data_IF_558586840040
#
_entry.id   IF_558586840040
#
_cell.length_a   1.000
_cell.length_b   1.000
_cell.length_c   1.000
_cell.angle_alpha   90.00
_cell.angle_beta   90.00
_cell.angle_gamma   90.00
#
_symmetry.space_group_name_H-M   'P 1'
#
loop_
_entity.id
_entity.type
_entity.pdbx_description
1 polymer ?
#
# COMPACT_ATOMS: atom_id res chain seq x y z
N UNK A 1 -43.92 9.23 -1.79
CA UNK A 1 -43.46 7.89 -2.11
C UNK A 1 -42.32 6.69 -1.45
N UNK A 2 -41.25 7.83 -1.47
CA UNK A 2 -39.72 7.16 -1.15
C UNK A 2 -39.75 6.59 0.16
N UNK A 3 -39.84 6.62 1.12
CA UNK A 3 -39.69 6.35 2.36
C UNK A 3 -39.83 5.15 2.83
N UNK A 4 -40.95 4.36 2.51
CA UNK A 4 -41.45 3.45 2.69
C UNK A 4 -40.80 2.06 2.09
N UNK A 5 -40.23 1.89 0.64
CA UNK A 5 -39.92 1.64 -0.22
C UNK A 5 -38.49 0.88 0.41
N UNK A 6 -37.62 2.12 0.88
CA UNK A 6 -36.55 2.13 1.47
C UNK A 6 -36.38 1.25 3.10
N UNK A 7 -37.74 1.54 3.53
CA UNK A 7 -37.90 0.49 4.73
C UNK A 7 -38.06 -0.92 4.49
N UNK A 8 -38.51 -1.57 3.50
CA UNK A 8 -39.15 -2.58 3.02
C UNK A 8 -37.84 -3.59 2.38
N UNK A 9 -36.49 -2.47 1.64
CA UNK A 9 -35.55 -3.25 1.29
C UNK A 9 -34.53 -3.08 2.07
N UNK A 10 -34.32 -2.36 3.23
CA UNK A 10 -33.99 -2.42 4.63
C UNK A 10 -34.11 -3.81 5.78
N UNK A 11 -35.60 -4.14 5.66
CA UNK A 11 -36.13 -5.26 6.28
C UNK A 11 -35.61 -6.24 5.64
N UNK A 12 -36.10 -6.58 3.80
CA UNK A 12 -35.65 -7.75 3.36
C UNK A 12 -34.09 -7.53 3.43
N UNK A 13 -33.65 -7.07 3.44
CA UNK A 13 -31.96 -6.84 3.53
C UNK A 13 -31.60 -7.45 4.79
N UNK A 14 -31.85 -7.54 6.28
CA UNK A 14 -31.94 -7.76 7.01
C UNK A 14 -32.29 -9.43 7.64
N UNK A 15 -33.50 -9.44 6.90
CA UNK A 15 -34.02 -10.81 6.76
C UNK A 15 -33.24 -11.73 6.28
N UNK A 16 -33.11 -11.33 4.77
CA UNK A 16 -31.86 -12.12 4.46
C UNK A 16 -30.75 -12.53 5.17
N UNK A 17 -30.22 -11.02 5.53
CA UNK A 17 -28.70 -11.41 6.17
C UNK A 17 -29.00 -12.45 7.25
N UNK A 18 -30.49 -12.86 7.86
CA UNK A 18 -30.30 -13.24 9.10
C UNK A 18 -30.42 -14.72 8.56
N UNK A 19 -31.07 -15.36 7.22
CA UNK A 19 -31.56 -16.30 6.85
C UNK A 19 -29.53 -16.90 6.48
N UNK A 20 -29.14 -16.45 5.42
CA UNK A 20 -27.65 -16.55 5.76
C UNK A 20 -27.03 -16.93 6.73
N UNK A 21 -26.97 -15.93 7.56
CA UNK A 21 -26.65 -16.06 8.95
C UNK A 21 -26.98 -17.49 9.64
N UNK A 22 -28.14 -17.98 9.77
CA UNK A 22 -28.69 -19.18 10.18
C UNK A 22 -28.10 -20.77 9.45
N UNK A 23 -27.63 -20.35 8.22
CA UNK A 23 -27.42 -21.36 7.39
C UNK A 23 -26.00 -21.77 7.90
N UNK A 24 -25.45 -21.06 9.13
CA UNK A 24 -24.03 -21.28 9.15
C UNK A 24 -23.99 -21.12 11.09
N UNK A 25 -25.07 -21.29 11.39
CA UNK A 25 -25.27 -21.95 12.96
C UNK A 25 -24.88 -23.34 12.99
N UNK A 26 -24.25 -23.73 12.96
CA UNK A 26 -24.58 -25.01 13.68
C UNK A 26 -24.05 -24.62 15.14
N UNK A 27 -25.15 -24.50 15.77
CA UNK A 27 -25.43 -24.01 17.49
C UNK A 27 -24.69 -25.46 18.01
N UNK A 28 -23.00 -24.95 18.61
CA UNK A 28 -22.31 -25.76 19.32
C UNK A 28 -22.82 -24.58 20.85
N UNK A 29 -22.89 -25.09 21.34
CA UNK A 29 -23.67 -24.38 23.10
C UNK A 29 -22.29 -24.30 23.55
N UNK A 30 -21.77 -22.41 23.99
CA UNK A 30 -20.49 -22.03 24.19
C UNK A 30 -20.20 -22.30 25.74
N UNK A 31 -19.98 -23.83 25.84
CA UNK A 31 -19.59 -23.92 27.15
C UNK A 31 -18.86 -25.50 26.94
N UNK A 32 -17.74 -25.25 26.78
CA UNK A 32 -16.60 -25.89 27.09
C UNK A 32 -15.75 -25.62 25.91
N UNK A 33 -14.58 -25.69 25.72
CA UNK A 33 -13.25 -25.51 24.84
C UNK A 33 -12.32 -25.40 25.24
N UNK A 34 -11.43 -25.30 24.66
CA UNK A 34 -10.09 -25.12 24.74
C UNK A 34 -9.53 -23.56 24.34
N UNK A 35 -9.43 -22.50 24.75
CA UNK A 35 -9.07 -21.09 23.88
C UNK A 35 -8.25 -21.40 22.91
N UNK A 36 -8.29 -20.94 21.59
CA UNK A 36 -7.86 -21.56 20.37
C UNK A 36 -6.21 -20.18 21.00
N UNK A 37 -6.26 -19.13 21.44
CA UNK A 37 -4.79 -18.13 21.69
C UNK A 37 -3.80 -18.96 22.59
N UNK A 38 -4.64 -19.43 23.66
CA UNK A 38 -3.64 -19.72 25.22
C UNK A 38 -3.72 -20.88 25.88
N UNK A 39 -4.56 -22.01 25.16
CA UNK A 39 -4.95 -23.49 25.45
C UNK A 39 -5.60 -23.57 26.69
N UNK A 40 -6.17 -22.33 27.55
CA UNK A 40 -6.39 -22.36 28.78
C UNK A 40 -8.24 -23.08 28.64
N UNK A 41 -9.11 -23.27 29.64
CA UNK A 41 -10.06 -24.13 29.18
C UNK A 41 -11.07 -23.02 29.29
N UNK A 42 -11.76 -23.07 28.25
CA UNK A 42 -13.62 -21.51 28.34
C UNK A 42 -14.19 -22.16 28.89
N UNK A 43 -14.16 -21.15 30.62
CA UNK A 43 -15.58 -21.32 31.62
C UNK A 43 -16.78 -20.42 30.82
N UNK A 44 -16.49 -20.15 29.92
CA UNK A 44 -17.87 -18.86 29.16
C UNK A 44 -17.33 -18.50 27.76
N UNK A 45 -18.00 -17.69 27.31
CA UNK A 45 -17.85 -16.26 26.01
C UNK A 45 -16.70 -16.26 26.04
N UNK A 46 -15.68 -15.86 26.86
CA UNK A 46 -14.62 -15.30 27.19
C UNK A 46 -13.58 -16.14 27.94
N UNK A 47 -12.09 -16.50 27.03
CA UNK A 47 -11.10 -16.55 27.83
C UNK A 47 -10.56 -16.03 29.31
N UNK A 48 -10.82 -16.33 30.86
CA UNK A 48 -10.39 -15.61 31.40
C UNK A 48 -8.95 -15.48 31.57
N UNK A 49 -8.38 -16.28 30.83
CA UNK A 49 -6.70 -15.60 30.80
C UNK A 49 -5.79 -14.85 30.27
N UNK A 50 -6.63 -14.85 28.91
CA UNK A 50 -5.79 -13.94 27.82
C UNK A 50 -7.19 -12.61 27.29
N UNK A 51 -8.31 -13.20 28.01
CA UNK A 51 -9.57 -12.15 26.80
C UNK A 51 -10.50 -12.49 25.59
N UNK A 52 -9.71 -13.62 25.01
CA UNK A 52 -10.19 -13.66 23.32
C UNK A 52 -12.03 -14.65 23.29
N UNK A 53 -12.29 -14.13 22.31
CA UNK A 53 -14.23 -14.64 22.51
C UNK A 53 -13.58 -16.65 22.57
N UNK A 54 -15.03 -17.16 22.94
CA UNK A 54 -14.17 -18.49 22.27
C UNK A 54 -15.10 -18.98 20.87
N UNK A 55 -16.02 -18.35 20.62
CA UNK A 55 -16.16 -18.99 19.43
C UNK A 55 -15.73 -17.84 17.86
N UNK A 56 -14.49 -17.99 17.22
CA UNK A 56 -13.88 -17.22 15.96
C UNK A 56 -14.93 -17.67 14.62
N UNK A 57 -15.75 -16.59 14.35
CA UNK A 57 -16.04 -17.39 12.90
C UNK A 57 -14.82 -16.76 11.60
N UNK A 58 -14.64 -17.25 10.88
CA UNK A 58 -14.17 -16.84 9.40
C UNK A 58 -14.63 -16.38 8.42
N UNK A 59 -15.46 -16.08 8.46
CA UNK A 59 -16.38 -14.70 7.67
C UNK A 59 -15.76 -13.63 7.29
N UNK A 60 -16.16 -13.37 6.07
CA UNK A 60 -15.54 -12.15 5.95
C UNK A 60 -16.12 -11.07 6.10
N UNK A 61 -17.42 -11.03 6.68
CA UNK A 61 -18.19 -10.05 7.88
C UNK A 61 -17.47 -9.77 8.89
N UNK A 62 -16.86 -10.71 9.68
CA UNK A 62 -16.40 -10.25 10.94
C UNK A 62 -15.14 -9.57 11.02
N UNK A 63 -14.43 -9.00 9.63
CA UNK A 63 -13.06 -8.50 9.40
C UNK A 63 -13.75 -6.75 10.01
N UNK A 64 -14.83 -6.67 9.38
CA UNK A 64 -15.49 -4.95 9.44
C UNK A 64 -15.88 -4.72 10.84
N UNK A 65 -16.45 -6.37 11.98
CA UNK A 65 -16.58 -5.71 13.04
C UNK A 65 -15.18 -5.22 13.68
N UNK A 66 -14.62 -5.93 13.45
CA UNK A 66 -12.85 -5.83 14.13
C UNK A 66 -12.56 -4.50 13.95
N UNK A 67 -12.78 -3.88 13.02
CA UNK A 67 -12.54 -2.42 12.95
C UNK A 67 -12.94 -1.26 14.24
N UNK A 68 -14.46 -1.45 14.65
CA UNK A 68 -14.94 -0.56 15.67
C UNK A 68 -14.41 -1.03 16.51
N UNK A 69 -13.59 -1.86 17.51
CA UNK A 69 -13.44 -2.60 18.57
C UNK A 69 -11.47 -1.87 18.74
N UNK A 70 -10.70 -1.64 17.40
CA UNK A 70 -9.62 -2.22 17.11
C UNK A 70 -8.77 -0.67 18.13
N UNK A 71 -9.42 0.33 17.89
CA UNK A 71 -8.61 1.53 18.20
C UNK A 71 -7.65 1.54 20.06
N UNK A 72 -8.11 1.07 20.84
CA UNK A 72 -8.04 1.05 22.16
C UNK A 72 -7.21 -0.17 22.74
N UNK A 73 -6.83 -0.78 22.05
CA UNK A 73 -5.84 -2.44 22.88
C UNK A 73 -4.82 -2.24 21.93
N UNK A 74 -4.53 -1.43 21.47
CA UNK A 74 -3.29 -1.15 20.17
C UNK A 74 -1.76 -1.63 20.50
N UNK A 75 -1.38 -1.28 21.75
CA UNK A 75 -0.09 -0.64 22.15
C UNK A 75 0.72 -2.34 22.51
N UNK A 76 0.28 -3.29 23.41
CA UNK A 76 0.68 -4.32 23.89
C UNK A 76 0.67 -5.04 22.36
N UNK A 77 -0.15 -5.45 21.97
CA UNK A 77 0.32 -6.59 20.34
C UNK A 77 0.56 -5.70 19.35
N UNK A 78 1.24 -4.89 19.49
CA UNK A 78 1.89 -4.23 18.39
C UNK A 78 3.15 -5.10 18.16
N UNK A 79 3.81 -4.85 19.47
CA UNK A 79 5.38 -5.69 19.65
C UNK A 79 5.08 -7.36 19.55
N UNK A 80 4.11 -7.65 19.60
CA UNK A 80 4.30 -9.29 19.57
C UNK A 80 3.94 -9.52 18.06
N UNK A 81 2.90 -8.45 17.35
CA UNK A 81 2.85 -8.76 15.86
C UNK A 81 4.12 -8.08 14.74
N UNK A 82 4.63 -6.77 15.07
CA UNK A 82 5.85 -6.58 14.27
C UNK A 82 7.17 -7.56 14.23
N UNK A 83 7.24 -7.83 14.80
CA UNK A 83 8.85 -9.07 14.57
C UNK A 83 8.64 -9.94 13.74
N UNK A 84 7.20 -10.57 14.00
CA UNK A 84 6.55 -11.72 13.35
C UNK A 84 6.10 -11.22 11.79
N UNK A 85 5.59 -10.16 11.56
CA UNK A 85 5.31 -9.75 10.58
C UNK A 85 6.51 -9.39 9.51
N UNK A 86 7.90 -9.08 10.23
CA UNK A 86 8.94 -8.41 9.57
C UNK A 86 9.75 -10.10 9.44
N UNK A 87 10.21 -10.75 10.32
CA UNK A 87 11.04 -11.73 10.17
C UNK A 87 10.06 -13.49 9.43
N UNK A 88 8.64 -13.39 10.42
CA UNK A 88 8.16 -14.75 10.10
C UNK A 88 7.11 -14.62 9.91
N UNK A 89 6.67 -14.08 8.47
CA UNK A 89 5.26 -13.58 8.07
C UNK A 89 4.32 -14.82 7.91
N UNK A 90 4.54 -15.91 7.71
CA UNK A 90 3.94 -17.07 7.45
C UNK A 90 3.59 -17.73 8.46
N UNK A 91 4.47 -17.85 9.87
CA UNK A 91 3.72 -18.14 10.96
C UNK A 91 3.18 -17.70 11.58
N UNK A 92 2.96 -15.56 11.74
CA UNK A 92 1.69 -15.03 11.86
C UNK A 92 0.42 -15.00 11.55
N UNK A 93 0.78 -14.79 10.11
CA UNK A 93 -0.58 -15.30 9.09
C UNK A 93 -1.14 -16.22 9.52
N UNK A 94 -0.31 -17.93 9.58
CA UNK A 94 -1.28 -18.99 9.68
C UNK A 94 -2.14 -18.47 11.30
N UNK A 95 -0.96 -18.74 12.28
CA UNK A 95 -1.52 -18.44 13.66
C UNK A 95 -2.34 -17.79 14.33
N UNK A 96 -2.85 -16.48 13.54
CA UNK A 96 -3.48 -15.38 13.30
C UNK A 96 -5.15 -16.33 12.53
N UNK A 97 -4.84 -16.85 11.52
CA UNK A 97 -6.10 -17.68 10.64
C UNK A 97 -6.60 -18.83 11.59
N UNK A 98 -5.56 -19.09 12.29
CA UNK A 98 -5.94 -20.46 13.21
C UNK A 98 -7.20 -19.78 14.39
N UNK A 99 -6.80 -18.75 14.64
CA UNK A 99 -7.79 -18.50 15.37
C UNK A 99 -7.20 -17.92 16.67
N UNK A 100 -5.58 -17.43 16.85
CA UNK A 100 -5.28 -17.01 17.80
C UNK A 100 -4.86 -14.98 17.98
N UNK A 101 -6.30 -14.55 17.85
CA UNK A 101 -6.71 -13.37 17.64
C UNK A 101 -6.19 -12.27 18.96
N UNK A 102 -6.20 -12.59 20.03
CA UNK A 102 -5.87 -12.01 21.41
C UNK A 102 -4.09 -11.64 21.18
N UNK A 103 -3.17 -12.25 21.64
CA UNK A 103 -2.26 -11.72 20.97
C UNK A 103 -1.48 -10.96 20.00
N UNK A 104 -2.18 -10.80 18.41
CA UNK A 104 -1.92 -10.18 17.77
C UNK A 104 -2.55 -9.53 17.09
N UNK A 105 -2.22 -8.19 16.49
CA UNK A 105 -3.14 -7.16 15.93
C UNK A 105 -3.93 -7.18 14.81
N UNK A 106 -4.90 -7.07 14.68
CA UNK A 106 -6.12 -7.37 13.69
C UNK A 106 -5.58 -7.09 12.50
N UNK A 107 -5.53 -7.91 11.18
CA UNK A 107 -4.98 -7.61 9.92
C UNK A 107 -5.45 -6.39 9.07
N UNK A 108 -6.21 -6.06 9.66
CA UNK A 108 -7.34 -5.01 9.26
C UNK A 108 -6.87 -3.75 9.61
N UNK A 109 -6.82 -3.47 11.61
CA UNK A 109 -6.12 -2.75 12.17
C UNK A 109 -4.41 -2.53 11.87
N UNK A 110 -3.64 -3.47 11.42
CA UNK A 110 -2.33 -3.05 10.86
C UNK A 110 -1.98 -2.67 9.51
N UNK A 111 -2.84 -2.84 8.80
CA UNK A 111 -2.56 -2.19 7.59
C UNK A 111 -3.36 -0.91 7.62
N UNK A 112 -4.47 -0.06 8.52
CA UNK A 112 -4.71 1.18 8.69
C UNK A 112 -4.01 1.76 9.41
N UNK A 113 -3.34 1.24 10.61
CA UNK A 113 -2.28 2.17 11.41
C UNK A 113 -0.75 2.24 10.48
N UNK A 114 -0.79 0.97 9.28
CA UNK A 114 0.58 1.71 8.64
C UNK A 114 0.44 2.67 7.62
N UNK A 115 -1.11 2.45 7.11
CA UNK A 115 -1.24 3.86 6.10
C UNK A 115 -1.28 4.92 6.79
N UNK A 116 -1.87 5.34 8.01
CA UNK A 116 -1.65 6.56 8.72
C UNK A 116 -0.17 6.82 8.82
N UNK A 117 0.12 5.83 9.71
CA UNK A 117 2.20 5.94 9.74
C UNK A 117 2.60 6.81 8.64
N UNK A 118 2.41 6.04 7.14
CA UNK A 118 3.22 6.01 6.22
C UNK A 118 2.82 7.76 6.01
N UNK A 119 1.64 8.17 5.90
CA UNK A 119 0.93 9.52 5.76
C UNK A 119 1.24 10.36 6.65
N UNK A 120 1.53 10.34 8.13
CA UNK A 120 2.47 11.55 9.13
C UNK A 120 3.56 11.28 8.77
N UNK A 121 4.48 10.08 8.28
CA UNK A 121 5.84 10.44 7.82
C UNK A 121 5.99 11.24 6.48
N UNK A 122 5.21 10.76 5.64
CA UNK A 122 5.57 11.58 4.52
C UNK A 122 5.25 13.03 5.28
N UNK A 123 4.39 13.74 5.72
CA UNK A 123 4.22 15.01 6.12
C UNK A 123 5.42 15.22 7.13
N UNK A 124 6.05 14.71 8.07
CA UNK A 124 6.87 15.20 8.44
C UNK A 124 8.20 15.42 7.73
N UNK A 125 8.39 14.26 7.44
CA UNK A 125 9.89 14.48 5.84
C UNK A 125 9.81 15.88 5.07
N UNK A 126 7.98 16.24 4.55
CA UNK A 126 8.16 17.37 3.57
C UNK A 126 8.06 16.23 2.12
N UNK A 127 7.90 15.57 2.28
CA UNK A 127 7.65 14.41 1.09
C UNK A 127 6.51 14.25 0.62
N UNK A 128 5.95 14.93 -0.17
CA UNK A 128 4.47 14.82 -0.45
C UNK A 128 4.07 13.13 -1.00
N UNK A 129 3.13 12.70 -0.70
CA UNK A 129 2.66 11.24 -0.54
C UNK A 129 2.65 10.26 -1.96
N UNK A 130 3.11 9.45 -2.29
CA UNK A 130 3.19 8.29 -3.30
C UNK A 130 1.77 9.18 -4.04
N UNK A 131 1.08 9.68 -4.50
CA UNK A 131 0.03 9.20 -4.91
C UNK A 131 0.16 10.91 -5.51
N UNK A 132 0.93 11.42 -4.87
CA UNK A 132 1.75 12.80 -6.04
C UNK A 132 2.81 12.54 -7.00
N UNK A 133 3.62 11.15 -6.37
CA UNK A 133 4.64 10.69 -7.99
C UNK A 133 4.09 10.33 -9.01
N UNK A 134 4.16 11.03 -10.06
CA UNK A 134 3.23 11.17 -11.03
C UNK A 134 3.02 12.95 -11.68
N UNK A 135 2.73 13.40 -11.04
CA UNK A 135 1.90 15.25 -11.32
C UNK A 135 2.71 15.53 -11.83
N UNK A 136 2.59 16.48 -12.94
CA UNK A 136 3.36 17.70 -13.62
C UNK A 136 4.33 18.76 -12.88
N UNK A 137 3.89 18.28 -11.65
CA UNK A 137 3.30 19.41 -10.65
C UNK A 137 5.35 19.41 -10.16
N UNK A 138 5.12 17.60 -9.88
CA UNK A 138 6.64 17.07 -8.77
C UNK A 138 8.03 17.31 -9.85
N UNK A 139 7.26 16.93 -11.43
CA UNK A 139 8.21 16.62 -12.48
C UNK A 139 9.28 18.72 -12.83
N UNK A 140 8.30 19.52 -12.48
CA UNK A 140 8.40 21.04 -12.31
C UNK A 140 9.27 20.91 -11.40
N UNK A 141 8.54 20.70 -10.20
CA UNK A 141 9.27 21.17 -8.93
C UNK A 141 10.65 20.17 -8.75
N UNK A 142 10.62 19.37 -9.35
CA UNK A 142 12.17 18.36 -9.14
C UNK A 142 12.99 19.14 -9.89
N UNK A 143 12.66 18.93 -11.35
CA UNK A 143 13.49 20.07 -12.05
C UNK A 143 13.98 21.35 -11.58
N UNK A 144 12.93 22.25 -11.04
CA UNK A 144 13.10 23.72 -10.31
C UNK A 144 13.93 23.41 -9.19
N UNK A 145 13.96 22.36 -8.62
CA UNK A 145 14.97 22.12 -7.28
C UNK A 145 16.42 21.97 -7.74
N UNK A 146 16.89 20.87 -9.07
CA UNK A 146 17.63 20.55 -9.65
C UNK A 146 18.44 21.60 -10.04
N UNK A 147 17.67 22.38 -11.02
CA UNK A 147 18.65 23.90 -11.24
C UNK A 147 19.02 24.96 -10.70
N UNK A 148 18.03 24.81 -9.16
CA UNK A 148 18.60 25.87 -8.70
C UNK A 148 19.61 25.51 -7.43
N UNK A 149 19.64 24.34 -7.28
CA UNK A 149 20.78 23.75 -6.49
C UNK A 149 22.43 23.57 -7.35
N UNK A 150 22.45 23.09 -8.93
CA UNK A 150 23.09 23.00 -10.06
C UNK A 150 23.30 24.75 -10.04
N UNK A 151 22.89 25.51 -10.08
CA UNK A 151 23.27 27.04 -9.72
C UNK A 151 23.69 27.55 -8.84
N UNK A 152 23.50 26.96 -7.60
CA UNK A 152 23.88 27.53 -6.42
C UNK A 152 25.28 26.72 -6.77
N UNK A 153 25.84 25.77 -6.56
CA UNK A 153 26.57 24.88 -6.39
C UNK A 153 27.82 25.69 -7.69
N UNK A 154 27.13 25.98 -8.75
CA UNK A 154 28.05 26.98 -9.80
C UNK A 154 28.47 28.17 -9.30
N UNK A 155 27.77 29.28 -8.55
CA UNK A 155 28.18 29.83 -8.13
C UNK A 155 28.87 30.05 -6.94
N UNK A 156 28.76 28.98 -5.86
CA UNK A 156 30.17 28.56 -4.96
C UNK A 156 31.23 28.44 -5.77
N UNK A 157 31.30 27.42 -7.19
CA UNK A 157 32.62 26.76 -7.44
C UNK A 157 33.27 28.65 -8.31
N UNK A 158 32.05 28.99 -8.78
CA UNK A 158 32.99 30.43 -9.02
C UNK A 158 33.50 31.36 -8.10
N UNK A 159 33.22 31.88 -6.89
CA UNK A 159 33.28 32.41 -5.73
C UNK A 159 34.40 31.86 -5.10
N UNK A 160 34.92 30.35 -5.06
CA UNK A 160 35.93 29.53 -4.45
C UNK A 160 36.74 30.00 -5.52
N UNK A 161 37.34 30.33 -6.75
CA UNK A 161 37.78 30.36 -8.60
C UNK A 161 38.49 31.72 -8.30
N UNK A 162 37.60 32.54 -7.36
CA UNK A 162 37.70 34.28 -7.34
C UNK A 162 39.09 33.94 -6.43
N UNK A 163 38.76 33.20 -5.58
CA UNK A 163 39.87 33.20 -3.94
C UNK A 163 40.79 32.48 -4.85
N UNK A 164 40.90 31.53 -5.42
CA UNK A 164 42.22 30.42 -5.61
C UNK A 164 43.26 31.49 -6.42
N UNK A 165 44.64 31.13 -5.96
CA UNK A 165 45.63 31.46 -6.72
C UNK A 165 45.97 30.93 -8.24
N UNK A 166 45.86 32.25 -9.27
CA UNK A 166 45.79 32.01 -10.67
C UNK A 166 47.29 30.92 -10.82
N UNK A 167 47.20 29.80 -11.65
CA UNK A 167 47.93 28.36 -11.84
C UNK A 167 48.00 27.53 -11.11
N UNK A 168 47.38 27.86 -9.81
CA UNK A 168 47.35 26.70 -8.92
C UNK A 168 46.85 25.21 -9.46
N UNK A 169 46.90 23.99 -8.32
CA UNK A 169 46.40 22.98 -8.96
C UNK A 169 45.09 23.14 -8.61
N UNK A 170 44.54 23.97 -7.42
CA UNK A 170 43.03 24.19 -6.98
C UNK A 170 42.45 24.97 -8.16
N UNK A 171 43.06 26.06 -8.75
CA UNK A 171 42.27 26.55 -9.55
C UNK A 171 42.11 26.09 -10.78
N UNK A 172 42.83 25.36 -11.06
CA UNK A 172 42.95 24.11 -12.37
C UNK A 172 41.24 22.89 -11.91
N UNK A 173 41.45 22.65 -10.81
CA UNK A 173 39.95 21.63 -10.96
C UNK A 173 38.89 22.74 -10.33
N UNK A 174 38.78 23.36 -9.84
CA UNK A 174 38.00 24.25 -9.91
C UNK A 174 37.24 25.05 -11.11
N UNK A 175 38.31 25.18 -12.23
CA UNK A 175 37.92 25.51 -13.70
C UNK A 175 36.96 24.02 -14.34
N UNK A 176 37.64 22.83 -14.25
CA UNK A 176 37.12 21.87 -14.78
C UNK A 176 35.98 21.62 -13.76
N UNK A 177 35.57 21.79 -12.55
CA UNK A 177 34.30 21.96 -11.89
C UNK A 177 32.84 22.92 -12.39
N UNK A 178 33.43 24.01 -12.70
CA UNK A 178 32.99 25.03 -13.22
C UNK A 178 32.33 24.68 -14.87
N UNK A 179 33.24 24.07 -15.63
CA UNK A 179 33.19 23.85 -17.12
C UNK A 179 31.90 22.75 -16.81
N UNK A 180 32.05 21.38 -16.16
CA UNK A 180 31.28 20.26 -15.74
C UNK A 180 29.84 20.65 -15.20
N UNK A 181 29.60 21.91 -14.31
CA UNK A 181 28.82 22.49 -13.73
C UNK A 181 27.89 23.05 -14.54
N UNK A 182 28.48 24.10 -15.48
CA UNK A 182 27.91 24.90 -16.37
C UNK A 182 27.15 24.22 -17.96
N UNK A 183 27.93 22.47 -18.35
CA UNK A 183 26.94 22.03 -19.10
C UNK A 183 25.99 21.40 -18.32
N UNK A 184 26.01 20.17 -17.03
CA UNK A 184 24.80 20.12 -16.58
C UNK A 184 23.75 20.87 -16.39
N UNK A 185 23.95 22.02 -15.97
CA UNK A 185 23.32 23.81 -16.27
C UNK A 185 22.08 23.44 -16.72
N UNK A 186 23.34 23.86 -18.31
CA UNK A 186 22.82 24.09 -19.58
C UNK A 186 22.04 22.86 -19.77
N UNK A 187 22.49 21.89 -19.89
CA UNK A 187 21.56 20.68 -20.12
C UNK A 187 19.80 20.36 -19.32
N UNK A 188 19.90 20.94 -18.11
CA UNK A 188 18.83 21.00 -16.99
C UNK A 188 17.88 22.12 -17.86
N UNK A 189 18.50 23.42 -18.30
CA UNK A 189 17.63 24.30 -18.89
C UNK A 189 16.85 23.90 -20.19
N UNK A 190 17.45 23.09 -20.73
CA UNK A 190 17.07 22.35 -22.21
C UNK A 190 15.40 21.78 -22.08
N UNK A 191 15.40 21.13 -20.66
CA UNK A 191 14.43 20.19 -20.28
C UNK A 191 13.10 21.51 -20.10
N UNK A 192 11.85 21.87 -20.70
CA UNK A 192 11.13 22.58 -20.66
C UNK A 192 10.42 22.31 -19.04
N UNK A 193 10.09 23.50 -18.46
CA UNK A 193 9.60 23.45 -17.05
C UNK A 193 8.20 23.88 -17.42
N UNK A 194 7.26 23.50 -18.01
CA UNK A 194 6.23 23.14 -18.59
C UNK A 194 5.95 22.03 -19.85
N UNK A 195 5.23 20.76 -19.08
CA UNK A 195 5.12 19.28 -20.00
C UNK A 195 3.61 19.42 -20.55
N UNK A 196 3.09 20.74 -20.44
CA UNK A 196 1.28 21.36 -21.21
C UNK A 196 1.59 21.43 -22.58
N UNK A 197 2.71 21.21 -23.27
CA UNK A 197 3.21 21.39 -24.61
C UNK A 197 2.73 20.14 -25.57
N UNK A 198 3.41 18.77 -24.81
CA UNK A 198 3.64 17.59 -24.96
C UNK A 198 3.28 16.56 -24.23
N UNK A 199 2.31 16.23 -23.58
CA UNK A 199 1.36 15.44 -22.95
C UNK A 199 1.16 14.66 -24.70
N UNK A 200 1.86 14.07 -24.88
CA UNK A 200 1.66 12.56 -25.75
C UNK A 200 0.80 11.94 -25.81
N UNK A 201 -0.37 12.26 -25.15
CA UNK A 201 -2.01 11.90 -25.06
C UNK A 201 -2.59 12.26 -26.76
N UNK A 202 -2.78 11.43 -27.88
CA UNK A 202 -3.49 11.29 -28.58
C UNK A 202 -4.60 12.54 -28.15
N UNK A 203 -4.57 14.04 -29.22
CA UNK A 203 -5.64 14.83 -29.18
C UNK A 203 -7.12 14.16 -29.61
N UNK A 204 -7.94 14.20 -29.34
CA UNK A 204 -9.39 13.15 -29.52
C UNK A 204 -9.84 11.75 -29.75
N UNK A 205 -9.19 11.03 -29.00
CA UNK A 205 -9.26 9.94 -28.50
C UNK A 205 -11.36 9.61 -28.76
N UNK A 206 -12.18 9.31 -29.45
CA UNK A 206 -13.25 8.90 -29.40
C UNK A 206 -13.40 7.56 -29.22
N UNK A 207 -13.52 7.20 -27.72
CA UNK A 207 -13.56 5.11 -27.69
C UNK A 207 -15.15 5.29 -27.65
N UNK A 208 -16.14 6.13 -28.28
CA UNK A 208 -17.16 5.61 -28.35
C UNK A 208 -18.46 5.64 -27.27
N UNK A 209 -17.71 5.70 -26.47
CA UNK A 209 -18.57 6.04 -25.10
C UNK A 209 -18.30 6.96 -24.36
N UNK A 210 -19.67 7.91 -24.54
CA UNK A 210 -20.10 9.33 -24.53
C UNK A 210 -19.67 9.71 -22.85
N UNK A 211 -20.07 8.80 -22.06
CA UNK A 211 -19.10 8.90 -20.59
C UNK A 211 -17.47 9.57 -20.76
N UNK A 212 -17.08 8.62 -21.29
CA UNK A 212 -15.36 8.37 -21.49
C UNK A 212 -14.60 9.40 -22.30
N UNK A 213 -15.49 9.41 -23.40
CA UNK A 213 -14.92 10.69 -24.49
C UNK A 213 -14.87 11.68 -23.25
N UNK A 214 -16.15 12.39 -22.75
CA UNK A 214 -16.21 13.80 -22.14
C UNK A 214 -14.90 13.75 -20.97
N UNK A 215 -14.75 12.52 -20.04
CA UNK A 215 -13.76 12.39 -19.42
C UNK A 215 -12.54 12.90 -19.82
N UNK A 216 -12.84 12.26 -21.02
CA UNK A 216 -10.74 11.94 -21.65
C UNK A 216 -10.58 13.83 -22.39
N UNK A 217 -11.71 14.45 -22.76
CA UNK A 217 -11.74 15.99 -23.17
C UNK A 217 -11.69 16.58 -21.57
N UNK A 218 -12.04 16.79 -20.83
CA UNK A 218 -11.88 17.21 -19.53
C UNK A 218 -10.36 17.26 -18.73
N UNK A 219 -9.74 16.23 -18.97
CA UNK A 219 -8.64 15.50 -18.84
C UNK A 219 -7.35 16.28 -19.77
N UNK A 220 -7.95 16.56 -21.19
CA UNK A 220 -6.77 16.87 -21.60
C UNK A 220 -6.93 18.42 -21.50
N UNK A 221 -8.63 18.79 -21.72
CA UNK A 221 -8.68 20.82 -21.11
C UNK A 221 -7.69 21.20 -19.90
N UNK A 222 -8.09 20.22 -18.60
CA UNK A 222 -7.50 20.36 -17.49
C UNK A 222 -7.17 19.55 -16.59
N UNK A 223 -5.76 18.95 -17.29
CA UNK A 223 -4.70 17.88 -16.03
C UNK A 223 -4.84 18.19 -15.04
N UNK A 224 -4.15 18.92 -14.22
CA UNK A 224 -4.25 19.64 -13.30
C UNK A 224 -5.12 19.27 -11.92
N UNK A 225 -6.59 19.47 -13.07
CA UNK A 225 -7.71 19.18 -11.98
C UNK A 225 -7.93 17.50 -11.87
N UNK A 226 -7.71 16.63 -13.09
CA UNK A 226 -7.88 15.57 -13.19
C UNK A 226 -6.77 14.80 -12.43
N UNK A 227 -5.32 14.72 -12.29
CA UNK A 227 -4.81 14.66 -11.36
C UNK A 227 -4.77 14.99 -9.80
N UNK A 228 -5.64 16.58 -9.64
CA UNK A 228 -5.86 16.79 -7.97
C UNK A 228 -7.25 15.94 -7.87
N UNK A 229 -8.16 15.58 -8.79
CA UNK A 229 -8.92 14.37 -8.03
C UNK A 229 -8.77 12.96 -8.02
N UNK A 230 -7.63 12.72 -8.87
CA UNK A 230 -7.13 11.07 -8.39
C UNK A 230 -6.51 10.99 -7.53
N UNK A 231 -5.33 12.29 -6.83
CA UNK A 231 -4.97 12.24 -5.49
C UNK A 231 -5.70 12.50 -4.79
N UNK A 232 -6.92 13.60 -4.53
CA UNK A 232 -7.88 13.50 -3.03
C UNK A 232 -8.57 12.28 -3.31
N UNK A 233 -8.79 11.40 -4.25
CA UNK A 233 -9.70 9.86 -4.17
C UNK A 233 -8.75 8.74 -3.91
N UNK A 234 -7.24 8.76 -4.00
CA UNK A 234 -6.80 7.69 -3.64
C UNK A 234 -6.33 7.37 -2.58
N UNK A 235 -6.41 8.09 -1.31
CA UNK A 235 -6.21 7.70 -0.02
C UNK A 235 -7.87 6.73 0.08
N UNK A 236 -8.79 7.41 -0.44
CA UNK A 236 -10.32 6.38 -0.52
C UNK A 236 -10.48 5.22 -1.08
N UNK A 237 -9.95 5.12 -2.09
CA UNK A 237 -9.41 3.96 -2.74
C UNK A 237 -8.57 3.00 -2.35
N UNK A 238 -7.32 3.32 -1.77
CA UNK A 238 -6.55 2.25 -0.97
C UNK A 238 -7.32 0.40 -0.35
N UNK A 239 -8.44 1.10 -0.38
CA UNK A 239 -8.93 -0.01 0.10
C UNK A 239 -9.36 -0.91 -0.54
N UNK A 240 -9.89 -0.54 -1.64
CA UNK A 240 -10.27 -1.45 -3.22
C UNK A 240 -9.09 -2.22 -3.58
N UNK A 241 -8.15 -2.30 -3.09
CA UNK A 241 -6.60 -3.07 -3.28
C UNK A 241 -7.25 -4.48 -2.37
N UNK A 242 -7.10 -4.40 -0.88
CA UNK A 242 -7.87 -5.73 -0.44
C UNK A 242 -8.90 -6.25 -1.36
N UNK A 243 -9.93 -5.99 -1.87
CA UNK A 243 -11.25 -6.83 -2.40
C UNK A 243 -10.63 -7.10 -3.90
N UNK A 244 -10.21 -6.05 -4.74
CA UNK A 244 -9.17 -6.72 -5.98
C UNK A 244 -8.43 -7.22 -5.47
N UNK A 245 -7.69 -7.77 -4.29
CA UNK A 245 -6.30 -8.86 -4.57
C UNK A 245 -6.74 -9.97 -3.82
N UNK A 246 -7.96 -10.20 -3.29
CA UNK A 246 -8.29 -11.48 -2.61
C UNK A 246 -8.62 -12.41 -3.58
N UNK A 247 -9.30 -12.12 -4.71
CA UNK A 247 -9.65 -13.14 -6.38
C UNK A 247 -8.63 -13.69 -6.81
N UNK A 248 -7.37 -12.59 -7.26
CA UNK A 248 -5.96 -13.42 -7.41
C UNK A 248 -5.08 -14.66 -6.24
N UNK A 249 -5.41 -13.95 -5.15
CA UNK A 249 -4.49 -14.69 -4.31
C UNK A 249 -5.65 -15.97 -4.27
N UNK A 250 -6.83 -16.39 -4.46
CA UNK A 250 -7.59 -17.12 -4.38
C UNK A 250 -7.58 -18.01 -5.28
N UNK A 251 -7.21 -17.62 -6.38
CA UNK A 251 -6.58 -18.32 -7.89
C UNK A 251 -5.57 -19.31 -8.07
N UNK A 252 -4.69 -18.92 -6.87
CA UNK A 252 -3.49 -19.87 -6.78
C UNK A 252 -3.53 -21.13 -6.02
N UNK A 253 -5.26 -20.91 -5.12
CA UNK A 253 -5.41 -22.11 -4.86
C UNK A 253 -6.79 -22.39 -4.80
N UNK A 254 -7.80 -22.13 -6.30
CA UNK A 254 -9.20 -22.40 -6.40
C UNK A 254 -9.62 -23.67 -6.89
N UNK A 255 -8.28 -24.73 -6.68
CA UNK A 255 -8.39 -26.25 -6.27
C UNK A 255 -8.40 -27.12 -5.11
N UNK A 256 -8.31 -25.81 -4.14
CA UNK A 256 -7.81 -26.29 -2.40
C UNK A 256 -8.86 -25.82 -1.81
N UNK A 257 -9.61 -26.67 -1.49
CA UNK A 257 -10.96 -25.90 -0.55
C UNK A 257 -10.71 -26.06 0.83
N UNK A 258 -9.55 -26.00 0.94
CA UNK A 258 -9.16 -26.21 2.86
C UNK A 258 -8.89 -24.54 2.99
N UNK A 259 -8.72 -24.05 1.93
CA UNK A 259 -8.27 -22.21 2.21
C UNK A 259 -9.54 -21.80 1.38
N UNK A 260 -9.93 -20.53 2.53
CA UNK A 260 -11.35 -19.68 2.51
C UNK A 260 -10.67 -18.53 1.89
N UNK A 261 -11.55 -17.56 1.15
CA UNK A 261 -11.94 -16.21 1.38
C UNK A 261 -11.11 -15.81 2.16
N UNK A 262 -11.64 -15.79 3.68
CA UNK A 262 -11.04 -15.16 4.89
C UNK A 262 -9.08 -15.73 4.97
N UNK A 263 -9.35 -16.81 4.76
CA UNK A 263 -7.73 -16.98 4.97
C UNK A 263 -6.95 -16.19 3.63
N UNK A 264 -7.40 -15.84 2.54
CA UNK A 264 -6.55 -14.97 1.87
C UNK A 264 -6.74 -13.21 2.41
N UNK A 265 -7.76 -12.85 3.00
CA UNK A 265 -8.19 -12.05 3.19
C UNK A 265 -6.68 -11.44 4.32
N UNK A 266 -6.73 -12.21 5.22
CA UNK A 266 -5.79 -12.01 6.17
C UNK A 266 -4.62 -11.91 5.24
N UNK A 267 -4.11 -12.62 4.77
CA UNK A 267 -2.87 -12.59 3.76
C UNK A 267 -2.63 -11.38 3.44
N UNK A 268 -3.72 -10.80 2.19
CA UNK A 268 -3.18 -9.88 2.05
C UNK A 268 -3.21 -8.59 2.41
N UNK A 269 -3.84 -8.05 3.83
CA UNK A 269 -4.04 -7.25 4.80
C UNK A 269 -2.58 -7.16 4.87
N UNK A 270 -2.16 -8.22 5.91
CA UNK A 270 -0.33 -8.25 6.52
C UNK A 270 0.18 -8.25 5.72
N UNK A 271 0.20 -8.65 4.07
CA UNK A 271 1.16 -8.13 2.99
C UNK A 271 1.19 -6.38 2.34
N UNK A 272 -0.31 -5.97 2.83
CA UNK A 272 -0.01 -5.09 2.64
C UNK A 272 0.15 -3.82 3.64
N UNK A 273 0.51 -4.40 4.95
CA UNK A 273 0.65 -3.53 6.10
C UNK A 273 2.05 -3.71 6.22
N UNK A 274 2.91 -5.18 5.73
CA UNK A 274 4.31 -4.96 5.75
C UNK A 274 4.88 -3.85 5.00
N UNK A 275 4.33 -4.23 3.57
CA UNK A 275 4.89 -3.37 2.22
C UNK A 275 4.82 -1.85 2.72
N UNK A 276 3.64 -1.07 3.54
CA UNK A 276 4.00 0.04 3.94
C UNK A 276 4.88 0.53 4.92
N UNK A 277 4.94 -0.39 5.98
CA UNK A 277 5.88 -0.32 6.73
C UNK A 277 7.75 -0.65 6.19
N UNK A 278 7.46 -1.40 5.35
CA UNK A 278 9.07 -1.59 4.86
C UNK A 278 9.24 0.13 3.71
N UNK A 279 8.44 0.89 2.98
CA UNK A 279 8.14 1.65 2.79
C UNK A 279 8.71 3.18 3.61
N UNK A 280 7.79 3.11 4.69
CA UNK A 280 8.65 3.92 5.70
C UNK A 280 9.77 3.54 6.31
N UNK A 281 10.45 2.76 6.34
CA UNK A 281 11.62 1.91 6.91
C UNK A 281 12.64 2.91 5.99
N UNK A 282 11.97 2.53 4.87
CA UNK A 282 13.23 3.21 3.32
C UNK A 282 13.20 4.60 3.51
N UNK A 283 12.40 5.44 3.49
CA UNK A 283 12.03 6.73 3.64
C UNK A 283 13.18 7.16 4.89
N UNK A 284 12.90 6.40 5.91
CA UNK A 284 13.87 6.39 7.09
C UNK A 284 14.78 6.54 7.01
N UNK A 285 15.41 5.51 6.62
CA UNK A 285 16.84 4.92 5.93
C UNK A 285 17.49 6.30 5.03
N UNK A 286 17.17 6.58 3.77
CA UNK A 286 16.90 7.23 2.81
C UNK A 286 17.66 8.69 3.48
N UNK A 287 16.50 9.09 4.78
CA UNK A 287 16.67 10.56 5.23
C UNK A 287 18.28 10.54 6.48
N UNK A 288 18.76 9.09 6.38
CA UNK A 288 19.35 9.29 7.89
C UNK A 288 20.76 9.01 6.67
N UNK A 289 20.87 8.95 5.35
CA UNK A 289 21.97 8.87 4.10
C UNK A 289 22.37 7.09 4.02
N UNK A 290 21.51 6.73 4.00
CA UNK A 290 21.68 4.88 3.65
C UNK A 290 21.95 5.70 2.12
N UNK A 291 23.13 4.57 1.74
CA UNK A 291 22.92 4.49 0.38
C UNK A 291 21.88 4.22 -0.61
N UNK A 292 21.77 5.08 -1.91
CA UNK A 292 20.78 5.06 -2.86
C UNK A 292 20.17 3.47 -3.44
N UNK A 293 21.52 2.74 -3.45
CA UNK A 293 22.10 1.65 -4.31
C UNK A 293 21.37 0.34 -3.11
N UNK A 294 21.70 0.48 -1.68
CA UNK A 294 21.21 -0.45 -0.78
C UNK A 294 19.84 -0.18 -0.68
N UNK A 295 19.26 1.22 -0.25
CA UNK A 295 17.28 1.46 -0.74
C UNK A 295 17.04 0.60 -1.62
N UNK A 296 17.27 0.81 -3.00
CA UNK A 296 17.26 -0.07 -3.98
C UNK A 296 16.89 -1.56 -4.26
N UNK A 297 18.11 -1.58 -3.58
CA UNK A 297 18.30 -3.15 -3.21
C UNK A 297 17.11 -3.85 -2.36
N UNK A 298 17.25 -3.08 -1.27
CA UNK A 298 16.08 -3.73 -0.19
C UNK A 298 14.59 -3.75 -1.12
N UNK A 299 14.46 -2.62 -1.66
CA UNK A 299 13.31 -2.23 -2.03
C UNK A 299 12.77 -3.67 -3.42
N UNK A 300 13.88 -4.12 -4.37
CA UNK A 300 13.83 -4.75 -5.05
C UNK A 300 13.52 -6.35 -4.57
N UNK A 301 14.46 -6.63 -3.33
CA UNK A 301 14.54 -7.70 -2.82
C UNK A 301 13.66 -8.46 -1.77
N UNK A 302 13.64 -7.82 -0.85
CA UNK A 302 12.62 -7.19 0.47
C UNK A 302 11.07 -8.51 0.36
N UNK A 303 10.48 -7.50 -0.97
CA UNK A 303 9.24 -7.87 -0.74
C UNK A 303 9.03 -8.37 -1.54
N UNK A 304 9.55 -9.61 -2.82
CA UNK A 304 9.50 -11.13 -2.78
C UNK A 304 10.14 -12.29 -2.13
N UNK A 305 11.11 -11.94 -1.39
CA UNK A 305 11.74 -12.77 -0.25
C UNK A 305 10.72 -12.82 0.63
N UNK A 306 9.71 -11.56 0.91
CA UNK A 306 8.67 -11.33 2.64
C UNK A 306 7.51 -12.27 2.15
N UNK A 307 7.31 -12.22 0.68
CA UNK A 307 5.75 -12.87 -0.10
C UNK A 307 6.28 -14.30 -0.37
N UNK A 308 7.32 -14.64 -0.04
CA UNK A 308 7.94 -16.07 -0.34
C UNK A 308 8.08 -17.10 1.69
N UNK A 309 7.90 -15.93 1.67
CA UNK A 309 8.34 -16.58 3.64
C UNK A 309 6.62 -16.60 3.95
N UNK A 310 6.06 -15.72 3.46
CA UNK A 310 4.31 -15.33 3.79
C UNK A 310 3.65 -16.55 3.51
N UNK A 311 3.72 -16.76 1.80
CA UNK A 311 3.17 -17.99 1.27
C UNK A 311 3.58 -19.33 1.57
N UNK A 312 4.83 -19.92 1.97
CA UNK A 312 5.12 -21.06 2.36
C UNK A 312 4.84 -21.50 3.75
N UNK A 313 4.92 -20.01 4.26
CA UNK A 313 4.60 -20.56 5.99
C UNK A 313 2.58 -20.30 6.25
N UNK A 314 2.23 -19.13 5.83
CA UNK A 314 0.54 -19.41 5.92
C UNK A 314 -0.34 -20.27 5.55
N UNK A 315 0.29 -20.77 4.30
CA UNK A 315 -0.26 -22.31 3.17
C UNK A 315 0.51 -23.70 3.51
N UNK A 316 1.20 -23.73 4.82
CA UNK A 316 1.99 -25.02 5.19
C UNK A 316 2.64 -25.88 3.76
N UNK A 317 3.42 -24.78 2.99
CA UNK A 317 3.88 -25.56 1.51
C UNK A 317 5.43 -25.62 1.37
N UNK A 318 5.13 -26.38 0.81
CA UNK A 318 6.70 -27.04 0.54
C UNK A 318 7.56 -25.98 -0.43
N UNK A 319 8.78 -25.89 -0.28
CA UNK A 319 9.67 -24.74 -1.03
C UNK A 319 9.41 -24.33 -2.52
N UNK A 320 9.45 -25.84 -3.01
CA UNK A 320 9.24 -25.61 -4.29
C UNK A 320 7.80 -25.11 -4.86
N UNK A 321 6.72 -25.58 -4.04
CA UNK A 321 5.61 -24.86 -4.69
C UNK A 321 5.03 -23.88 -3.85
N UNK A 322 5.75 -23.28 -2.85
CA UNK A 322 5.63 -21.76 -2.62
C UNK A 322 6.24 -20.59 -3.59
N UNK A 323 7.55 -21.25 -3.87
CA UNK A 323 8.26 -20.63 -5.22
C UNK A 323 7.30 -20.50 -6.40
N UNK A 324 7.19 -21.31 -6.54
CA UNK A 324 6.33 -21.10 -7.94
C UNK A 324 5.12 -20.24 -7.81
N UNK A 325 4.36 -20.63 -6.60
CA UNK A 325 3.24 -19.71 -6.38
C UNK A 325 3.43 -18.06 -6.20
N UNK A 326 4.50 -18.00 -5.35
CA UNK A 326 4.80 -16.37 -5.17
C UNK A 326 5.21 -16.33 -6.85
N UNK A 327 6.17 -16.57 -7.48
CA UNK A 327 6.37 -16.13 -9.03
C UNK A 327 5.21 -15.88 -9.41
N UNK A 328 4.17 -16.97 -9.61
CA UNK A 328 2.50 -16.52 -9.84
C UNK A 328 2.27 -15.55 -9.54
N UNK A 329 2.32 -14.95 -8.13
CA UNK A 329 1.88 -14.09 -7.17
C UNK A 329 2.34 -12.69 -7.77
N UNK A 330 3.25 -12.24 -7.98
CA UNK A 330 4.26 -11.29 -8.18
C UNK A 330 3.46 -10.77 -9.47
N UNK A 331 3.11 -11.88 -10.95
CA UNK A 331 2.75 -11.55 -11.95
C UNK A 331 1.14 -10.98 -11.55
N UNK A 332 0.57 -11.57 -10.89
CA UNK A 332 -0.29 -11.41 -10.46
C UNK A 332 -1.14 -9.66 -9.45
N UNK A 333 0.45 -9.10 -9.03
CA UNK A 333 0.48 -7.97 -8.31
C UNK A 333 0.77 -7.47 -9.22
N UNK A 334 1.44 -7.41 -10.43
CA UNK A 334 1.49 -6.44 -11.65
C UNK A 334 0.61 -6.08 -12.18
N UNK A 335 -0.91 -7.31 -12.51
CA UNK A 335 -2.05 -7.06 -12.91
C UNK A 335 -2.67 -6.25 -11.96
N UNK A 336 -2.69 -6.81 -10.62
CA UNK A 336 -3.23 -5.74 -9.75
C UNK A 336 -3.03 -3.99 -9.73
N UNK A 337 -1.91 -4.05 -9.89
CA UNK A 337 -1.66 -2.52 -9.80
C UNK A 337 -1.87 -1.67 -10.79
N UNK A 338 -1.72 -2.58 -12.12
CA UNK A 338 -2.16 -2.14 -13.68
C UNK A 338 -3.87 -1.94 -13.23
N UNK A 339 -4.50 -3.04 -12.80
CA UNK A 339 -5.79 -2.70 -12.91
C UNK A 339 -6.20 -1.66 -11.88
N UNK A 340 -5.68 -1.82 -10.85
CA UNK A 340 -5.91 -0.16 -9.91
C UNK A 340 -5.63 1.12 -10.00
N UNK A 341 -4.04 1.18 -10.91
CA UNK A 341 -4.38 2.50 -11.76
C UNK A 341 -5.41 2.90 -12.70
N UNK A 342 -5.83 1.87 -13.64
CA UNK A 342 -6.87 1.84 -14.62
C UNK A 342 -8.13 2.32 -13.81
N UNK A 343 -8.68 1.49 -12.67
CA UNK A 343 -9.21 2.17 -11.98
C UNK A 343 -9.95 3.19 -11.29
N UNK A 344 -8.28 3.92 -10.78
CA UNK A 344 -8.28 5.42 -9.89
C UNK A 344 -8.57 5.93 -11.78
N UNK A 345 -7.70 6.10 -12.75
CA UNK A 345 -7.92 6.72 -14.21
C UNK A 345 -9.45 7.29 -14.31
N UNK A 346 -10.00 5.86 -14.36
CA UNK A 346 -11.19 5.80 -14.78
C UNK A 346 -12.08 6.80 -13.85
N UNK A 347 -12.39 6.75 -12.51
CA UNK A 347 -12.61 7.60 -11.66
C UNK A 347 -12.36 8.71 -11.76
N UNK A 348 -11.25 9.08 -12.50
CA UNK A 348 -10.81 10.56 -12.25
C UNK A 348 -10.96 11.36 -13.54
N UNK A 349 -11.58 10.35 -15.02
CA UNK A 349 -12.55 11.01 -16.02
C UNK A 349 -13.50 10.64 -15.94
N UNK A 350 -14.12 9.99 -14.73
CA UNK A 350 -15.77 10.15 -15.06
C UNK A 350 -16.36 10.72 -13.81
N UNK A 351 -15.74 11.03 -12.77
CA UNK A 351 -16.18 12.20 -11.87
C UNK A 351 -15.84 13.70 -12.24
#
# INVERSE_FOLDING_TARGET
MGEFDAAGDLVTGTLLARAVERSDAHDGDGHGGICLNCGTELLGPHCHRCGQVGHVHRTIGAIWHEILHGVVHFEGKLWNTLPLLTFRPGELTRRYIFGERAHFVSPMAMFLFSVFTMFAVLQIMGVSPPAEVGSTAQFEQGLQFARNNTQEALADAREARTSAKPGSERAAKLDAKIAKLSTDLAELNRIPTTLSGRTGLPSGIKTGWKRLDKGIEKMERNPGLALYKLQTNSYKFSWALIPLSIPFVWMLFAWRRQYRGYDHAVFVTYSLAFMSLLFIALMIGAALGVPDDAIATIAVFAPPVHIFFQMKGAYRLRGWKALLRTFALLIFISIIVTLFGLLLLGLGLLG
#
